data_IF_614160210367
#
_entry.id   IF_614160210367
#
_cell.length_a   1.000
_cell.length_b   1.000
_cell.length_c   1.000
_cell.angle_alpha   90.00
_cell.angle_beta   90.00
_cell.angle_gamma   90.00
#
_symmetry.space_group_name_H-M   'P 1'
#
loop_
_entity.id
_entity.type
_entity.pdbx_description
1 polymer ?
#
# COMPACT_ATOMS: atom_id res chain seq x y z
N UNK A 1 6.25 1.14 18.99
CA UNK A 1 5.09 1.43 19.40
C UNK A 1 4.06 1.19 17.99
N UNK A 2 3.09 0.22 18.61
CA UNK A 2 2.18 -0.10 17.46
C UNK A 2 0.97 1.66 16.64
N UNK A 3 1.64 1.38 15.12
CA UNK A 3 0.75 2.31 14.10
C UNK A 3 -0.75 2.71 14.91
N UNK A 4 -0.83 3.94 15.38
CA UNK A 4 -2.18 4.11 15.28
C UNK A 4 -3.29 4.50 14.36
N UNK A 5 -4.50 3.34 14.29
CA UNK A 5 -5.03 3.07 13.28
C UNK A 5 -6.51 2.99 13.49
N UNK A 6 -7.76 3.76 12.78
CA UNK A 6 -9.23 3.29 13.57
C UNK A 6 -9.53 2.07 13.22
N UNK A 7 -9.10 1.55 11.77
CA UNK A 7 -10.09 0.71 10.79
C UNK A 7 -8.64 -0.87 11.17
N UNK A 8 -9.90 -1.73 11.32
CA UNK A 8 -9.13 -2.99 11.28
C UNK A 8 -8.06 -3.18 9.88
N UNK A 9 -6.43 -3.84 10.17
CA UNK A 9 -5.98 -3.85 9.21
C UNK A 9 -5.91 -5.08 8.28
N UNK A 10 -7.10 -5.98 8.87
CA UNK A 10 -7.42 -7.21 7.52
C UNK A 10 -8.57 -6.86 7.23
N UNK A 11 -9.57 -6.46 7.41
CA UNK A 11 -10.31 -5.55 6.32
C UNK A 11 -9.72 -4.39 5.32
N UNK A 12 -8.49 -3.96 5.31
CA UNK A 12 -7.78 -2.65 4.49
C UNK A 12 -6.98 -3.73 3.69
N UNK A 13 -6.40 -5.25 4.42
CA UNK A 13 -5.62 -6.06 3.39
C UNK A 13 -7.11 -6.76 2.33
N UNK A 14 -7.66 -7.47 2.70
CA UNK A 14 -8.37 -7.99 2.16
C UNK A 14 -9.06 -7.00 0.73
N UNK A 15 -9.13 -5.90 1.18
CA UNK A 15 -9.87 -4.91 0.03
C UNK A 15 -8.79 -4.54 -0.52
N UNK A 16 -7.88 -4.33 -0.75
CA UNK A 16 -7.03 -3.58 -1.42
C UNK A 16 -6.04 -5.25 -2.18
N UNK A 17 -6.46 -6.20 -2.08
CA UNK A 17 -5.86 -7.13 -2.51
C UNK A 17 -7.28 -7.74 -3.90
N UNK A 18 -7.81 -7.32 -3.02
CA UNK A 18 -9.09 -7.66 -4.12
C UNK A 18 -9.59 -6.70 -5.54
N UNK A 19 -8.87 -5.43 -4.98
CA UNK A 19 -9.40 -4.40 -5.48
C UNK A 19 -9.41 -4.02 -6.84
N UNK A 20 -8.58 -5.42 -7.28
CA UNK A 20 -7.77 -5.19 -8.88
C UNK A 20 -9.27 -5.53 -9.63
N UNK A 21 -10.06 -6.41 -8.79
CA UNK A 21 -11.28 -7.35 -9.63
C UNK A 21 -12.31 -6.31 -10.03
N UNK A 22 -12.58 -4.94 -9.20
CA UNK A 22 -13.55 -4.46 -9.44
C UNK A 22 -13.58 -3.06 -10.67
N UNK A 23 -12.05 -3.45 -11.33
CA UNK A 23 -11.33 -2.81 -12.31
C UNK A 23 -12.13 -2.84 -13.52
N UNK A 24 -12.84 -4.45 -13.86
CA UNK A 24 -13.30 -4.76 -14.75
C UNK A 24 -13.25 -5.26 -16.11
N UNK A 25 -11.47 -5.10 -16.51
CA UNK A 25 -10.81 -5.15 -17.48
C UNK A 25 -10.22 -5.86 -17.79
N UNK A 26 -9.87 -6.83 -18.66
CA UNK A 26 -8.82 -7.75 -19.28
C UNK A 26 -8.16 -8.78 -18.40
N UNK A 27 -8.10 -10.14 -18.87
CA UNK A 27 -7.95 -11.00 -18.84
C UNK A 27 -6.28 -11.10 -18.52
N UNK A 28 -5.69 -10.19 -19.33
CA UNK A 28 -4.12 -10.09 -19.53
C UNK A 28 -3.10 -9.83 -18.17
N UNK A 29 -3.90 -8.93 -17.07
CA UNK A 29 -3.29 -8.14 -16.57
C UNK A 29 -3.81 -9.82 -14.88
N UNK A 30 -3.78 -10.54 -15.06
CA UNK A 30 -3.96 -11.47 -14.14
C UNK A 30 -2.51 -11.94 -14.60
N UNK A 31 -2.02 -11.66 -13.85
CA UNK A 31 -0.96 -12.29 -13.27
C UNK A 31 -0.61 -13.09 -11.66
N UNK A 32 0.48 -13.83 -12.17
CA UNK A 32 0.26 -14.85 -11.20
C UNK A 32 0.38 -14.66 -9.39
N UNK A 33 -0.31 -14.88 -8.65
CA UNK A 33 -0.33 -14.70 -7.20
C UNK A 33 1.04 -15.92 -6.92
N UNK A 34 2.02 -14.90 -7.00
CA UNK A 34 3.57 -15.73 -6.85
C UNK A 34 3.93 -15.11 -5.49
N UNK A 35 4.32 -16.07 -4.86
CA UNK A 35 4.98 -15.90 -3.94
C UNK A 35 6.48 -15.57 -4.05
N UNK A 36 7.22 -14.60 -2.84
CA UNK A 36 8.23 -13.80 -3.29
C UNK A 36 9.32 -14.66 -3.91
N UNK A 37 9.37 -15.74 -2.89
CA UNK A 37 10.52 -16.42 -3.17
C UNK A 37 10.46 -17.30 -4.76
N UNK A 38 9.48 -17.49 -5.24
CA UNK A 38 9.29 -18.06 -6.60
C UNK A 38 9.43 -17.32 -7.67
N UNK A 39 9.91 -15.93 -6.97
CA UNK A 39 9.60 -14.73 -8.50
C UNK A 39 10.69 -14.61 -8.97
N UNK A 40 11.09 -14.22 -10.24
CA UNK A 40 12.09 -14.03 -11.14
C UNK A 40 13.19 -12.54 -10.17
N UNK A 41 14.44 -12.90 -10.20
CA UNK A 41 15.18 -12.01 -9.73
C UNK A 41 15.02 -10.59 -9.61
N UNK A 42 14.85 -9.63 -10.64
CA UNK A 42 14.31 -8.81 -10.66
C UNK A 42 12.89 -8.28 -9.86
N UNK A 43 12.08 -9.17 -9.54
CA UNK A 43 11.30 -8.82 -8.78
C UNK A 43 11.10 -8.73 -7.55
N UNK A 44 12.13 -9.65 -6.86
CA UNK A 44 12.57 -9.55 -5.87
C UNK A 44 13.42 -8.42 -5.73
N UNK A 45 14.24 -7.87 -6.20
CA UNK A 45 15.38 -6.60 -6.36
C UNK A 45 14.38 -5.39 -5.98
N UNK A 46 13.16 -5.59 -6.90
CA UNK A 46 12.47 -4.16 -6.78
C UNK A 46 11.69 -4.43 -5.36
N UNK A 47 11.34 -5.78 -4.77
CA UNK A 47 10.57 -5.92 -3.31
C UNK A 47 11.36 -5.39 -1.92
N UNK A 48 12.64 -5.94 -2.17
CA UNK A 48 13.92 -5.27 -1.27
C UNK A 48 14.24 -3.72 -1.36
N UNK A 49 13.91 -3.23 -2.78
CA UNK A 49 14.13 -1.19 -2.79
C UNK A 49 12.90 -1.41 -2.07
N UNK A 50 11.54 -1.55 -2.14
CA UNK A 50 10.67 -1.26 -2.00
C UNK A 50 10.08 -0.95 -0.37
N UNK A 51 10.20 -2.38 0.09
CA UNK A 51 10.59 -2.18 2.02
C UNK A 51 11.44 -1.35 2.09
N UNK A 52 12.59 -1.03 1.55
CA UNK A 52 13.60 0.35 2.37
C UNK A 52 12.82 1.35 2.13
N UNK A 53 12.48 1.89 1.25
CA UNK A 53 11.67 3.21 0.57
C UNK A 53 10.85 3.26 1.98
N UNK A 54 9.67 2.64 1.93
CA UNK A 54 8.53 2.35 2.40
C UNK A 54 8.57 2.77 4.29
N UNK A 55 9.93 1.90 4.45
CA UNK A 55 10.21 1.92 5.92
C UNK A 55 10.78 2.72 6.51
N UNK A 56 11.32 3.72 5.20
CA UNK A 56 11.95 5.31 5.74
C UNK A 56 11.00 6.17 5.69
N UNK A 57 9.89 5.89 4.79
CA UNK A 57 8.35 6.94 4.44
C UNK A 57 7.45 6.45 6.00
N UNK A 58 7.58 5.33 6.82
CA UNK A 58 7.14 4.63 7.91
C UNK A 58 7.80 5.58 8.85
N UNK A 59 8.95 6.27 9.50
CA UNK A 59 9.60 6.41 10.11
C UNK A 59 9.41 7.72 10.28
N UNK A 60 8.89 8.49 8.85
CA UNK A 60 8.48 9.79 9.13
C UNK A 60 6.92 10.40 9.35
N UNK A 61 6.22 9.50 8.47
CA UNK A 61 4.75 9.01 8.74
C UNK A 61 3.71 8.89 9.88
N UNK A 62 4.49 7.67 10.60
CA UNK A 62 3.98 7.95 11.49
C UNK A 62 3.75 7.96 12.97
N UNK A 63 5.14 9.26 12.97
CA UNK A 63 4.81 10.46 14.10
C UNK A 63 4.50 11.77 13.53
N UNK A 64 4.39 12.27 12.56
CA UNK A 64 3.49 13.15 11.87
C UNK A 64 1.86 12.41 11.78
N UNK A 65 1.58 11.04 11.75
CA UNK A 65 -0.01 11.03 12.11
C UNK A 65 -0.24 10.74 13.55
N UNK A 66 0.47 10.68 14.83
CA UNK A 66 0.89 10.68 15.77
C UNK A 66 0.44 11.74 16.46
N UNK A 67 1.73 12.87 15.82
CA UNK A 67 0.97 14.54 16.09
C UNK A 67 -0.11 14.75 15.25
N UNK A 68 -0.81 14.47 14.62
CA UNK A 68 -2.47 14.53 13.84
C UNK A 68 -3.29 14.46 15.06
N UNK A 69 -3.14 13.21 15.14
CA UNK A 69 -4.21 12.39 16.19
C UNK A 69 -4.33 13.37 17.59
N UNK A 70 -2.66 13.71 18.47
CA UNK A 70 -2.66 14.40 19.53
C UNK A 70 -3.35 15.69 19.22
N UNK A 71 -3.26 16.10 17.93
CA UNK A 71 -3.20 17.82 17.71
C UNK A 71 -5.35 17.92 17.96
N UNK A 72 -5.92 16.80 17.67
CA UNK A 72 -7.55 16.62 17.27
C UNK A 72 -7.22 16.54 19.57
N UNK A 73 -6.74 15.91 20.00
CA UNK A 73 -6.95 15.63 21.19
C UNK A 73 -6.47 16.75 22.28
N UNK A 74 -5.59 17.74 22.25
CA UNK A 74 -5.53 19.25 22.25
C UNK A 74 -6.64 20.15 22.06
N UNK A 75 -7.91 19.29 21.76
CA UNK A 75 -8.56 20.52 21.27
C UNK A 75 -10.40 19.69 22.58
N UNK A 76 -9.63 18.73 23.02
CA UNK A 76 -10.62 18.65 24.00
C UNK A 76 -11.44 17.16 24.19
N UNK A 77 -10.66 16.52 22.80
CA UNK A 77 -11.44 15.34 22.48
C UNK A 77 -11.11 13.92 23.39
N UNK A 78 -12.05 12.98 23.41
CA UNK A 78 -10.97 12.00 24.00
C UNK A 78 -10.24 11.16 22.85
N UNK A 79 -9.34 10.26 23.35
CA UNK A 79 -8.13 9.44 22.24
C UNK A 79 -9.04 8.83 21.13
N UNK A 80 -10.35 7.99 21.66
CA UNK A 80 -11.35 7.56 20.55
C UNK A 80 -11.65 8.61 19.56
N UNK A 81 -12.25 9.90 20.01
CA UNK A 81 -13.00 10.80 19.52
C UNK A 81 -11.85 11.72 18.24
N UNK A 82 -10.72 11.75 18.84
CA UNK A 82 -9.51 12.35 18.67
C UNK A 82 -9.43 11.50 16.97
N UNK A 83 -8.57 9.86 17.73
CA UNK A 83 -8.65 9.49 15.95
C UNK A 83 -9.09 9.69 15.01
N UNK A 84 -10.95 9.52 15.56
CA UNK A 84 -12.13 9.53 14.50
C UNK A 84 -12.00 10.63 13.88
N UNK A 85 -11.94 12.03 14.74
CA UNK A 85 -11.62 13.46 13.85
C UNK A 85 -10.39 13.47 12.87
N UNK A 86 -9.39 12.71 13.59
CA UNK A 86 -8.11 12.95 12.68
C UNK A 86 -8.25 11.87 11.33
N UNK A 87 -9.14 10.61 11.01
CA UNK A 87 -9.37 10.18 10.10
C UNK A 87 -10.77 10.66 9.12
N UNK A 88 -11.35 11.30 9.88
CA UNK A 88 -12.61 12.44 9.03
C UNK A 88 -11.94 13.25 7.93
N UNK A 89 -10.80 14.26 8.34
CA UNK A 89 -9.95 14.86 7.97
C UNK A 89 -8.99 13.93 6.65
N UNK A 90 -8.40 13.25 7.11
CA UNK A 90 -7.85 12.15 6.59
C UNK A 90 -7.64 10.50 6.07
N UNK A 91 -8.29 10.44 5.66
CA UNK A 91 -9.42 9.05 5.42
C UNK A 91 -8.36 7.55 4.91
N UNK A 92 -6.89 8.14 4.63
CA UNK A 92 -6.02 6.91 4.67
C UNK A 92 -5.24 7.20 5.69
N UNK A 93 -5.20 7.48 6.60
CA UNK A 93 -4.67 7.95 8.31
C UNK A 93 -3.11 8.23 7.75
N UNK A 94 -2.13 7.48 8.45
CA UNK A 94 -1.21 7.39 8.56
C UNK A 94 -0.50 7.55 6.97
N UNK A 95 -1.00 6.42 5.73
CA UNK A 95 -0.93 6.58 4.16
C UNK A 95 -1.10 7.56 3.63
N UNK A 96 -1.99 9.05 4.26
CA UNK A 96 -1.53 9.95 3.39
C UNK A 96 -0.59 10.69 3.34
N UNK A 97 0.59 10.57 3.96
CA UNK A 97 1.96 10.89 3.78
C UNK A 97 2.08 11.13 2.37
N UNK A 98 2.09 12.01 1.57
CA UNK A 98 2.58 11.83 0.43
C UNK A 98 3.82 11.01 -0.17
N UNK A 99 4.30 10.91 0.47
CA UNK A 99 5.53 9.93 0.15
C UNK A 99 5.38 8.71 0.18
N UNK A 100 4.41 8.41 1.31
CA UNK A 100 3.85 7.14 0.88
C UNK A 100 3.11 6.47 -0.34
N UNK A 101 2.16 8.14 -0.62
CA UNK A 101 1.59 8.10 -2.35
C UNK A 101 2.31 7.27 -3.52
N UNK A 102 3.42 8.37 -2.89
CA UNK A 102 4.57 8.36 -4.65
C UNK A 102 5.09 7.11 -4.26
N UNK A 103 6.15 6.59 -3.17
CA UNK A 103 6.53 5.10 -3.53
C UNK A 103 5.36 4.19 -3.36
N UNK A 104 4.44 4.22 -3.39
CA UNK A 104 3.55 2.75 -3.89
C UNK A 104 2.79 2.97 -5.43
N UNK A 105 2.68 4.37 -6.03
CA UNK A 105 2.54 4.23 -7.10
C UNK A 105 3.82 4.02 -8.07
N UNK A 106 4.81 4.39 -7.48
CA UNK A 106 6.21 5.11 -8.56
C UNK A 106 6.84 2.56 -8.65
N UNK A 107 6.82 2.31 -7.46
CA UNK A 107 6.88 0.76 -7.86
C UNK A 107 5.39 0.02 -8.40
N UNK A 108 4.58 0.45 -8.12
CA UNK A 108 3.55 0.08 -9.19
C UNK A 108 3.87 0.05 -10.42
N UNK A 109 4.22 1.40 -11.36
CA UNK A 109 4.34 1.58 -12.20
C UNK A 109 5.72 0.96 -12.84
N UNK A 110 6.90 0.54 -11.97
CA UNK A 110 8.02 -0.40 -11.98
C UNK A 110 7.59 -1.87 -12.33
N UNK A 111 6.71 -2.11 -11.62
CA UNK A 111 6.06 -3.76 -11.44
C UNK A 111 5.46 -3.82 -12.77
N UNK A 112 4.76 -2.45 -13.18
CA UNK A 112 4.17 -3.47 -14.84
C UNK A 112 4.97 -3.04 -15.81
N UNK A 113 5.39 -2.02 -15.79
CA UNK A 113 7.03 -1.98 -16.50
C UNK A 113 7.97 -3.28 -16.93
N UNK A 114 8.34 -3.54 -16.09
CA UNK A 114 8.84 -5.04 -15.46
C UNK A 114 7.82 -6.35 -16.39
N UNK A 115 6.61 -5.99 -15.92
CA UNK A 115 5.40 -6.73 -16.32
C UNK A 115 5.26 -6.62 -17.88
N UNK A 116 5.01 -6.14 -18.73
CA UNK A 116 5.31 -5.66 -19.75
C UNK A 116 6.63 -5.80 -20.87
N UNK A 117 7.83 -6.42 -20.41
CA UNK A 117 8.90 -7.30 -20.57
C UNK A 117 8.88 -8.66 -20.57
N UNK A 118 8.42 -9.40 -19.31
CA UNK A 118 8.12 -10.54 -19.02
C UNK A 118 6.97 -11.36 -19.71
N UNK A 119 7.51 -12.97 -20.12
CA UNK A 119 6.55 -14.06 -20.17
C UNK A 119 5.18 -14.29 -19.19
N UNK A 120 3.92 -14.28 -19.88
CA UNK A 120 2.92 -14.18 -18.93
C UNK A 120 2.89 -14.91 -17.82
N UNK A 121 3.77 -16.08 -17.48
CA UNK A 121 4.11 -16.83 -16.13
C UNK A 121 5.29 -16.36 -15.33
N UNK A 122 5.79 -15.08 -15.59
CA UNK A 122 6.75 -14.46 -14.61
C UNK A 122 6.61 -13.56 -14.23
N UNK A 123 5.36 -12.86 -14.60
CA UNK A 123 4.75 -11.56 -14.31
C UNK A 123 3.79 -11.31 -12.84
N UNK A 124 3.69 -10.45 -12.25
CA UNK A 124 2.88 -10.42 -11.00
C UNK A 124 2.72 -9.05 -10.97
N UNK A 125 1.32 -9.41 -10.06
CA UNK A 125 0.80 -8.73 -9.35
C UNK A 125 0.94 -7.35 -8.44
N UNK A 126 1.40 -5.81 -8.92
CA UNK A 126 1.69 -4.89 -8.45
C UNK A 126 1.11 -5.38 -6.55
N UNK A 127 -0.42 -5.35 -6.94
CA UNK A 127 -0.81 -6.01 -5.35
C UNK A 127 -0.28 -7.14 -4.33
N UNK A 128 0.14 -7.74 -5.00
CA UNK A 128 1.05 -8.60 -4.15
C UNK A 128 2.31 -8.36 -4.00
N UNK A 129 3.18 -7.84 -4.62
CA UNK A 129 4.59 -7.24 -4.18
C UNK A 129 4.60 -5.93 -3.59
N UNK A 130 3.16 -5.43 -3.65
CA UNK A 130 3.52 -4.39 -2.50
C UNK A 130 2.61 -4.61 -1.25
N UNK A 131 1.89 -5.52 -0.97
CA UNK A 131 1.24 -5.48 0.39
C UNK A 131 1.70 -7.32 0.50
N UNK A 132 0.99 -8.18 -0.49
CA UNK A 132 1.10 -9.92 0.40
C UNK A 132 2.41 -10.11 0.80
N UNK A 133 3.56 -9.49 -0.10
CA UNK A 133 5.27 -10.10 0.29
C UNK A 133 5.43 -9.34 1.69
N UNK A 134 4.40 -7.76 2.06
CA UNK A 134 4.92 -7.92 3.18
C UNK A 134 4.85 -8.23 4.91
N UNK A 135 2.78 -9.01 4.26
CA UNK A 135 2.57 -10.04 4.98
C UNK A 135 3.30 -11.06 5.19
N UNK A 136 3.38 -11.61 4.28
CA UNK A 136 4.52 -12.95 4.23
C UNK A 136 5.52 -12.77 4.52
N UNK A 137 6.13 -11.67 4.92
CA UNK A 137 7.72 -11.11 5.68
C UNK A 137 7.55 -10.84 6.80
N UNK A 138 5.77 -10.41 7.44
CA UNK A 138 5.74 -10.79 8.87
C UNK A 138 5.98 -8.51 9.18
N UNK A 139 6.12 -8.04 8.02
CA UNK A 139 6.08 -6.82 8.51
C UNK A 139 4.98 -6.07 8.98
N UNK A 140 4.83 -6.78 9.94
CA UNK A 140 3.50 -5.92 10.69
C UNK A 140 2.63 -4.43 10.70
N UNK A 141 4.03 -3.18 10.82
CA UNK A 141 3.79 -2.42 10.66
C UNK A 141 3.80 -1.48 9.51
N UNK A 142 4.27 -1.87 8.60
CA UNK A 142 4.74 -1.66 7.04
C UNK A 142 3.16 -2.37 6.48
N UNK A 143 2.13 -3.13 6.56
CA UNK A 143 1.40 -4.23 6.35
C UNK A 143 -0.06 -2.75 7.30
N UNK A 144 0.58 -2.53 8.11
CA UNK A 144 -0.87 -2.04 8.56
C UNK A 144 -0.76 -0.66 8.08
N UNK A 145 0.12 0.37 7.71
CA UNK A 145 0.68 1.72 6.84
C UNK A 145 -0.02 1.47 5.79
N UNK A 146 -0.20 0.37 4.88
CA UNK A 146 -0.25 0.10 3.64
C UNK A 146 -1.82 -0.41 3.41
N UNK A 147 -2.40 -0.94 4.46
CA UNK A 147 -3.90 -1.07 4.88
C UNK A 147 -4.77 0.06 5.30
N UNK A 148 -4.03 1.14 5.07
CA UNK A 148 -4.83 2.19 5.60
C UNK A 148 -5.52 2.57 4.65
N UNK A 149 -4.61 2.87 3.12
CA UNK A 149 -5.04 3.59 2.14
C UNK A 149 -6.48 2.92 1.61
N UNK A 150 -7.57 3.55 1.67
CA UNK A 150 -8.95 2.98 0.71
C UNK A 150 -8.87 2.35 -0.20
N UNK A 151 -7.83 2.67 -1.18
CA UNK A 151 -8.05 2.34 -2.57
C UNK A 151 -6.49 2.12 -2.95
N UNK A 152 -5.61 1.55 -4.27
CA UNK A 152 -4.78 2.06 -4.48
C UNK A 152 -4.74 3.39 -5.52
N UNK A 153 -3.45 3.89 -5.27
CA UNK A 153 -3.18 5.59 -5.69
C UNK A 153 -2.52 5.37 -7.08
N UNK A 154 -3.73 4.25 -7.70
CA UNK A 154 -2.88 4.30 -9.11
C UNK A 154 -4.21 4.19 -10.06
N UNK A 155 -3.94 4.46 -11.51
CA UNK A 155 -5.49 4.92 -12.31
C UNK A 155 -4.65 4.32 -13.97
N UNK A 156 -5.99 3.89 -14.45
CA UNK A 156 -5.56 4.02 -16.22
C UNK A 156 -5.30 5.18 -17.03
N UNK A 157 -4.69 5.20 -17.75
CA UNK A 157 -4.46 6.74 -19.08
C UNK A 157 -6.08 5.68 -20.18
N UNK A 158 -5.87 6.75 -20.99
CA UNK A 158 -7.51 6.65 -21.59
C UNK A 158 -6.97 5.37 -22.90
N UNK A 159 -6.04 4.87 -22.86
CA UNK A 159 -4.91 3.50 -24.25
C UNK A 159 -5.62 2.38 -22.75
N UNK A 160 -6.04 2.31 -21.51
CA UNK A 160 -5.70 1.21 -20.77
C UNK A 160 -4.24 1.19 -19.85
N UNK A 161 -3.00 1.86 -20.01
CA UNK A 161 -2.09 1.42 -19.47
C UNK A 161 -2.14 1.90 -18.09
N UNK A 162 -1.60 1.52 -17.11
CA UNK A 162 -1.32 1.90 -15.93
C UNK A 162 -0.86 3.31 -15.50
N UNK A 163 -1.13 4.57 -14.43
CA UNK A 163 -0.69 5.59 -14.72
C UNK A 163 -0.79 6.62 -13.36
#
# INVERSE_FOLDING_TARGET
>A
MALLTLHDPQTGIRRLLTAMLDVGGHSSWYTADKPHDEAAADYRQLFDAYRQLIQQAYNEAAPWWEGTVEAERNKGLSQEDALEAAFNNRMAGPASDPRVVWIVRVIWLECANRNAMMPDKEKIRPEYLLLQWLVDAGETELVRLIACMPYWPIGLDENGNWC
#
